data_IF_901059821860
#
_entry.id   IF_901059821860
#
_cell.length_a   1.000
_cell.length_b   1.000
_cell.length_c   1.000
_cell.angle_alpha   90.00
_cell.angle_beta   90.00
_cell.angle_gamma   90.00
#
_symmetry.space_group_name_H-M   'P 1'
#
loop_
_entity.id
_entity.type
_entity.pdbx_description
1 polymer ?
#
# COMPACT_ATOMS: atom_id res chain seq x y z
N UNK A 1 -16.05 33.37 18.72
CA UNK A 1 -14.54 32.41 19.35
C UNK A 1 -14.62 30.74 18.83
N UNK A 2 -13.42 30.28 18.13
CA UNK A 2 -13.22 28.92 17.99
C UNK A 2 -13.20 28.19 18.91
N UNK A 3 -14.33 27.40 18.42
CA UNK A 3 -14.84 26.01 19.62
C UNK A 3 -13.45 24.84 19.88
N UNK A 4 -12.97 24.62 20.99
CA UNK A 4 -12.01 23.37 21.01
C UNK A 4 -12.37 22.36 20.42
N UNK A 5 -11.55 21.46 19.26
CA UNK A 5 -11.67 20.24 18.72
C UNK A 5 -10.86 18.75 20.00
N UNK A 6 -12.57 18.75 19.93
CA UNK A 6 -12.16 17.26 21.08
C UNK A 6 -11.95 16.23 20.00
N UNK A 7 -10.97 15.51 19.90
CA UNK A 7 -10.44 14.49 19.31
C UNK A 7 -10.89 12.84 20.45
N UNK A 8 -12.26 12.65 20.78
CA UNK A 8 -12.59 11.67 21.39
C UNK A 8 -12.86 10.37 20.22
N UNK A 9 -11.40 9.74 20.70
CA UNK A 9 -11.27 8.54 20.30
C UNK A 9 -11.85 7.16 20.84
N UNK A 10 -13.04 6.83 20.72
CA UNK A 10 -13.87 5.65 20.66
C UNK A 10 -13.21 4.69 20.69
N UNK A 11 -12.36 4.17 21.40
CA UNK A 11 -11.58 2.92 21.22
C UNK A 11 -11.99 1.43 20.37
N UNK A 12 -13.51 1.45 20.46
CA UNK A 12 -13.81 0.30 20.04
C UNK A 12 -14.07 0.32 18.30
N UNK A 13 -14.10 1.75 18.06
CA UNK A 13 -14.55 1.72 16.19
C UNK A 13 -13.24 1.62 15.40
N UNK A 14 -11.79 1.10 16.01
CA UNK A 14 -10.13 1.89 15.24
C UNK A 14 -9.61 0.61 15.19
N UNK A 15 -10.02 -0.97 15.56
CA UNK A 15 -9.46 -1.99 15.72
C UNK A 15 -10.19 -3.38 15.16
N UNK A 16 -11.60 -3.20 15.10
CA UNK A 16 -12.42 -4.08 14.61
C UNK A 16 -12.51 -4.79 15.92
N UNK A 17 -11.47 -4.50 16.68
CA UNK A 17 -11.08 -5.81 18.03
C UNK A 17 -11.91 -4.52 19.24
N UNK A 18 -12.93 -5.67 20.09
CA UNK A 18 -13.61 -5.19 21.27
C UNK A 18 -12.52 -5.02 22.71
N UNK A 19 -10.97 -5.19 22.44
CA UNK A 19 -10.17 -5.08 23.66
C UNK A 19 -10.17 -3.44 23.69
N UNK A 20 -9.48 -3.66 25.23
CA UNK A 20 -9.52 -2.38 25.59
C UNK A 20 -7.80 -1.92 25.19
N UNK A 21 -7.91 -0.20 24.50
CA UNK A 21 -7.01 -0.29 24.80
C UNK A 21 -5.22 0.15 25.56
N UNK A 22 -3.89 -0.49 25.95
CA UNK A 22 -3.09 -0.53 27.36
C UNK A 22 -3.62 1.31 27.66
N UNK A 23 -3.67 1.48 28.95
CA UNK A 23 -3.92 3.11 29.48
C UNK A 23 -2.42 3.50 28.79
N UNK A 24 -1.98 2.63 28.21
CA UNK A 24 -0.50 3.16 28.55
C UNK A 24 0.22 3.47 27.17
N UNK A 25 -0.62 3.45 26.03
CA UNK A 25 -0.48 3.56 24.69
C UNK A 25 0.01 5.44 24.89
N UNK A 26 0.86 5.49 23.74
CA UNK A 26 1.66 6.80 23.78
C UNK A 26 1.05 7.15 22.22
N UNK A 27 0.85 8.51 22.06
CA UNK A 27 -0.06 9.13 20.02
C UNK A 27 0.94 10.02 19.74
N UNK A 28 1.45 10.33 18.86
CA UNK A 28 2.02 11.28 18.25
C UNK A 28 0.90 11.99 17.14
N UNK A 29 0.51 13.16 18.10
CA UNK A 29 -0.23 13.70 17.14
C UNK A 29 0.58 15.43 16.02
N UNK A 30 0.20 15.11 15.18
CA UNK A 30 0.30 15.76 13.61
C UNK A 30 -0.56 16.79 13.48
N UNK A 31 -0.42 17.87 12.80
CA UNK A 31 -1.44 18.43 11.72
C UNK A 31 -0.26 18.94 10.67
N UNK A 32 -1.04 19.33 9.65
CA UNK A 32 -1.03 20.08 8.72
C UNK A 32 -2.30 20.92 8.25
N UNK A 33 -1.54 22.23 7.84
CA UNK A 33 -1.77 23.70 7.66
C UNK A 33 -1.97 23.45 5.95
N UNK A 34 -3.25 23.40 5.45
CA UNK A 34 -3.12 24.31 4.11
C UNK A 34 -3.22 25.37 4.05
N UNK A 35 -2.43 26.21 3.06
CA UNK A 35 -2.33 27.68 3.24
C UNK A 35 -2.70 28.31 2.00
N UNK A 36 -3.38 27.06 1.00
CA UNK A 36 -4.10 27.26 -0.06
C UNK A 36 -5.09 28.19 0.16
N UNK A 37 -5.39 29.75 -0.51
CA UNK A 37 -5.94 30.82 -0.44
C UNK A 37 -7.31 30.06 -1.34
N UNK A 38 -7.49 29.33 -2.07
CA UNK A 38 -8.85 28.72 -2.92
C UNK A 38 -9.93 28.11 -2.34
N UNK A 39 -9.71 27.97 -0.96
CA UNK A 39 -10.73 27.54 0.40
C UNK A 39 -10.91 25.77 -0.37
N UNK A 40 -10.08 25.06 -0.93
CA UNK A 40 -10.30 23.61 -0.82
C UNK A 40 -9.23 22.73 -0.27
N UNK A 41 -9.67 22.48 0.86
CA UNK A 41 -8.42 21.47 2.22
C UNK A 41 -8.17 20.47 0.99
N UNK A 42 -6.90 20.84 1.11
CA UNK A 42 -5.85 19.83 0.16
C UNK A 42 -4.96 19.20 1.15
N UNK A 43 -5.04 18.44 2.22
CA UNK A 43 -4.14 18.45 3.16
C UNK A 43 -3.03 17.21 2.81
N UNK A 44 -3.08 17.12 1.63
CA UNK A 44 -2.14 15.93 0.77
C UNK A 44 -0.69 16.27 0.99
N UNK A 45 -0.45 17.73 0.58
CA UNK A 45 0.97 17.71 0.00
C UNK A 45 1.54 18.70 1.24
N UNK A 46 0.95 19.23 2.57
CA UNK A 46 1.72 19.99 3.54
C UNK A 46 2.35 19.02 4.14
N UNK A 47 3.80 18.86 4.92
CA UNK A 47 4.66 18.34 5.83
C UNK A 47 3.52 18.38 7.13
N UNK A 48 3.40 17.34 7.79
CA UNK A 48 2.89 16.53 8.77
C UNK A 48 4.08 17.56 9.72
N UNK A 49 3.56 18.45 10.60
CA UNK A 49 4.56 19.10 11.77
C UNK A 49 3.64 17.91 13.13
N UNK A 50 5.08 17.35 13.69
CA UNK A 50 4.59 16.79 15.34
C UNK A 50 4.25 18.11 16.45
N UNK A 51 3.27 17.55 16.99
CA UNK A 51 2.19 18.66 17.73
C UNK A 51 2.81 18.71 19.35
N UNK A 52 2.22 17.29 19.78
CA UNK A 52 2.96 17.05 21.34
C UNK A 52 2.42 15.30 20.91
N UNK A 53 3.19 14.79 21.95
CA UNK A 53 2.84 13.54 22.29
C UNK A 53 2.00 13.18 23.43
N UNK A 54 0.93 12.40 23.20
CA UNK A 54 -0.62 12.41 24.40
C UNK A 54 -0.53 10.99 24.84
N UNK A 55 -0.84 10.74 26.37
CA UNK A 55 -1.07 10.07 26.94
C UNK A 55 -2.74 9.52 27.18
N UNK A 56 -2.89 8.68 27.28
CA UNK A 56 -4.29 7.92 27.26
C UNK A 56 -5.47 8.36 26.55
N UNK A 57 -6.84 8.45 26.71
CA UNK A 57 -7.95 7.89 25.48
C UNK A 57 -8.11 8.98 24.74
N UNK A 58 -8.12 10.60 25.36
CA UNK A 58 -8.66 11.68 24.84
C UNK A 58 -7.71 12.75 25.28
N UNK A 59 -7.42 13.70 24.23
CA UNK A 59 -6.65 15.00 24.27
C UNK A 59 -7.87 16.35 23.71
N UNK A 60 -7.72 17.26 24.15
CA UNK A 60 -7.90 18.33 23.68
C UNK A 60 -6.88 19.32 22.90
N UNK A 61 -7.30 19.41 21.56
CA UNK A 61 -6.22 20.45 20.72
C UNK A 61 -7.00 21.82 20.07
N UNK A 62 -6.04 22.79 21.25
CA UNK A 62 -6.45 24.18 21.07
C UNK A 62 -5.91 25.00 19.92
N UNK A 63 -7.26 25.52 19.41
CA UNK A 63 -6.37 26.87 18.33
C UNK A 63 -5.29 27.62 18.42
N UNK A 64 -4.79 27.49 19.49
CA UNK A 64 -3.44 28.09 19.94
C UNK A 64 -2.35 27.58 19.74
N UNK A 65 -2.54 25.73 20.01
CA UNK A 65 -1.55 25.12 19.56
C UNK A 65 -1.20 24.60 18.05
N UNK A 66 -2.24 25.51 17.12
CA UNK A 66 -2.23 24.77 15.71
C UNK A 66 -1.71 26.26 14.91
N UNK A 67 -1.49 27.60 15.51
CA UNK A 67 -1.07 28.65 15.06
C UNK A 67 -1.97 29.82 14.58
N UNK A 68 -3.41 29.04 14.56
CA UNK A 68 -4.72 29.89 14.03
C UNK A 68 -4.88 30.72 15.00
N UNK A 69 -4.36 32.09 15.44
CA UNK A 69 -4.35 32.73 16.38
C UNK A 69 -5.07 34.30 15.61
N UNK A 70 -5.87 33.83 14.54
CA UNK A 70 -6.27 34.84 13.33
C UNK A 70 -7.89 34.68 12.86
N UNK A 71 -8.24 33.81 13.27
CA UNK A 71 -9.80 33.50 12.91
C UNK A 71 -10.12 32.98 11.18
N UNK A 72 -8.91 33.17 10.44
CA UNK A 72 -9.79 32.91 9.47
C UNK A 72 -9.25 31.52 8.94
N UNK A 73 -10.34 30.86 8.23
CA UNK A 73 -10.69 29.36 8.33
C UNK A 73 -9.74 28.97 7.44
N UNK A 74 -8.68 28.69 7.72
CA UNK A 74 -7.44 27.53 6.64
C UNK A 74 -7.96 26.18 7.15
N UNK A 75 -8.14 25.53 6.02
CA UNK A 75 -8.06 24.31 6.38
C UNK A 75 -6.86 23.23 6.67
N UNK A 76 -7.05 23.01 8.31
CA UNK A 76 -6.29 22.25 9.10
C UNK A 76 -6.98 20.83 9.06
N UNK A 77 -5.54 20.13 8.48
CA UNK A 77 -6.53 18.41 8.82
C UNK A 77 -5.17 18.38 10.21
N UNK A 78 -5.71 16.76 11.07
CA UNK A 78 -4.76 16.43 11.54
C UNK A 78 -4.53 15.44 11.42
N UNK A 79 -3.35 14.46 11.76
CA UNK A 79 -3.23 13.04 11.61
C UNK A 79 -2.92 12.77 13.54
N UNK A 80 -3.51 11.71 13.45
CA UNK A 80 -3.10 11.17 14.70
C UNK A 80 -2.02 10.13 14.41
N UNK A 81 -1.15 9.82 14.74
CA UNK A 81 -0.14 8.18 14.60
C UNK A 81 -0.50 7.45 15.74
N UNK A 82 -1.16 6.24 15.70
CA UNK A 82 -0.70 5.30 17.24
C UNK A 82 0.29 4.42 16.79
N UNK A 83 1.32 4.48 17.87
CA UNK A 83 2.36 3.35 17.68
C UNK A 83 2.12 2.56 19.05
N UNK A 84 1.69 1.74 19.11
CA UNK A 84 1.53 0.70 20.07
C UNK A 84 2.59 -0.63 19.93
N UNK A 85 2.43 -1.78 20.72
CA UNK A 85 2.93 -2.99 20.43
C UNK A 85 1.45 -3.74 21.08
N UNK A 86 1.60 -4.45 19.76
CA UNK A 86 0.43 -5.25 19.19
C UNK A 86 0.69 -7.06 20.21
N UNK A 87 -0.32 -7.64 20.19
CA UNK A 87 0.27 -8.92 21.00
C UNK A 87 1.04 -10.13 19.79
N UNK A 88 2.03 -9.84 21.06
CA UNK A 88 3.48 -10.32 20.04
C UNK A 88 4.81 -10.14 19.72
N UNK A 89 4.75 -8.38 20.41
CA UNK A 89 5.73 -7.82 20.14
C UNK A 89 6.09 -6.69 18.76
N UNK A 90 5.57 -6.98 18.19
CA UNK A 90 5.11 -6.17 16.83
C UNK A 90 4.53 -5.21 16.95
N UNK A 91 5.38 -3.61 16.66
CA UNK A 91 4.83 -2.60 16.69
C UNK A 91 3.57 -2.13 15.65
N UNK A 92 2.74 -2.00 15.77
CA UNK A 92 1.31 -1.95 14.75
C UNK A 92 1.15 -0.17 14.83
N UNK A 93 1.19 0.56 13.12
CA UNK A 93 0.82 2.10 13.85
C UNK A 93 -0.50 2.19 12.68
N UNK A 94 -1.28 3.06 13.00
CA UNK A 94 -2.34 3.33 12.88
C UNK A 94 -2.86 4.53 12.87
N UNK A 95 -3.25 5.31 11.44
CA UNK A 95 -3.07 6.67 11.24
C UNK A 95 -4.51 7.31 10.93
N UNK A 96 -4.84 8.34 11.55
CA UNK A 96 -6.77 8.57 11.57
C UNK A 96 -6.03 10.68 10.97
N UNK A 97 -7.31 11.06 10.57
CA UNK A 97 -6.87 12.27 9.34
C UNK A 97 -8.56 12.67 9.78
N UNK A 98 -8.79 14.26 10.41
CA UNK A 98 -9.47 15.02 11.20
C UNK A 98 -9.31 16.25 10.10
N UNK A 99 -10.30 16.99 9.86
CA UNK A 99 -10.71 18.45 9.49
C UNK A 99 -11.63 19.03 10.17
N UNK A 100 -11.19 20.35 10.01
CA UNK A 100 -12.17 21.80 11.13
C UNK A 100 -13.68 21.85 10.88
N UNK A 101 -13.62 21.22 9.52
CA UNK A 101 -15.30 21.97 8.35
C UNK A 101 -16.60 20.97 9.29
N UNK A 102 -16.36 20.16 10.45
CA UNK A 102 -17.40 19.26 10.64
C UNK A 102 -17.70 18.51 9.71
N UNK A 103 -17.02 17.78 8.70
CA UNK A 103 -17.03 17.03 7.52
C UNK A 103 -16.18 16.38 8.16
N UNK A 104 -16.76 14.95 8.63
CA UNK A 104 -15.95 14.04 9.12
C UNK A 104 -15.85 13.58 7.40
N UNK A 105 -14.00 13.52 7.26
CA UNK A 105 -13.19 13.16 5.96
C UNK A 105 -13.97 11.36 6.58
N UNK A 106 -14.37 11.04 5.24
CA UNK A 106 -15.91 9.60 5.75
C UNK A 106 -14.76 8.36 5.28
N UNK A 107 -13.83 8.33 6.42
CA UNK A 107 -13.13 7.36 6.71
C UNK A 107 -13.53 5.75 6.57
N UNK A 108 -15.70 6.04 7.01
CA UNK A 108 -16.38 4.82 7.12
C UNK A 108 -16.92 4.74 5.68
N UNK A 109 -16.23 5.58 4.75
CA UNK A 109 -16.15 4.54 3.64
C UNK A 109 -15.10 3.78 3.65
N UNK A 110 -15.54 2.66 4.09
CA UNK A 110 -14.79 1.52 4.71
C UNK A 110 -14.25 0.89 3.49
N UNK A 111 -12.54 1.36 4.04
CA UNK A 111 -11.43 1.34 3.65
C UNK A 111 -11.52 0.90 2.35
N UNK A 112 -11.64 1.60 0.69
CA UNK A 112 -12.00 1.11 -0.39
C UNK A 112 -10.58 0.62 -0.75
N UNK A 113 -9.98 -0.25 -0.79
CA UNK A 113 -8.60 -1.23 -0.24
C UNK A 113 -8.48 -0.95 -1.88
N UNK A 114 -7.38 0.05 -2.08
CA UNK A 114 -6.61 0.48 -3.95
C UNK A 114 -7.32 -0.48 -4.33
N UNK A 115 -7.87 -0.22 -5.42
CA UNK A 115 -8.30 -0.88 -6.81
C UNK A 115 -7.02 -0.45 -7.47
N UNK A 116 -6.63 -2.07 -7.49
CA UNK A 116 -5.56 -2.19 -8.61
C UNK A 116 -6.49 -2.18 -9.97
N UNK A 117 -6.38 -1.53 -10.95
CA UNK A 117 -7.02 -1.65 -11.78
C UNK A 117 -6.13 -1.69 -13.15
N UNK A 118 -5.10 -1.80 -13.49
CA UNK A 118 -4.30 -2.04 -14.60
C UNK A 118 -2.84 -2.84 -14.31
N UNK A 119 -3.28 -4.22 -14.34
CA UNK A 119 -1.57 -4.81 -14.00
C UNK A 119 -1.59 -5.72 -15.45
N UNK A 120 0.04 -5.50 -15.84
CA UNK A 120 0.64 -6.05 -16.75
C UNK A 120 2.06 -7.27 -15.84
N UNK A 121 2.79 -8.32 -16.77
CA UNK A 121 3.40 -8.21 -16.64
C UNK A 121 4.11 -8.93 -17.82
N UNK A 122 4.89 -8.18 -18.12
CA UNK A 122 6.26 -8.32 -19.45
C UNK A 122 7.89 -8.43 -19.33
N UNK A 123 8.13 -9.57 -19.88
CA UNK A 123 9.21 -9.99 -19.77
C UNK A 123 10.34 -9.09 -20.81
N UNK A 124 11.31 -8.25 -19.62
CA UNK A 124 12.49 -7.10 -20.11
C UNK A 124 13.29 -7.53 -20.56
N UNK A 125 14.04 -8.87 -20.73
CA UNK A 125 15.08 -9.26 -20.76
C UNK A 125 15.82 -10.60 -20.27
N UNK A 126 16.22 -11.46 -20.59
CA UNK A 126 16.95 -12.63 -19.97
C UNK A 126 16.01 -13.45 -18.98
N UNK A 127 15.81 -13.85 -17.98
CA UNK A 127 15.18 -14.27 -17.14
C UNK A 127 14.29 -13.78 -16.27
N UNK A 128 14.28 -11.81 -16.49
CA UNK A 128 13.37 -11.00 -15.71
C UNK A 128 11.94 -10.59 -16.31
N UNK A 129 11.10 -10.47 -15.71
CA UNK A 129 9.90 -9.81 -15.75
C UNK A 129 9.64 -9.06 -15.29
N UNK A 130 9.27 -7.61 -15.80
CA UNK A 130 8.60 -6.50 -15.11
C UNK A 130 7.43 -6.53 -14.81
N UNK A 131 6.63 -6.71 -13.59
CA UNK A 131 5.20 -6.60 -12.96
C UNK A 131 4.98 -5.00 -12.80
N UNK A 132 3.75 -4.19 -13.78
CA UNK A 132 3.74 -3.07 -13.52
C UNK A 132 1.97 -3.15 -12.98
N UNK A 133 1.82 -2.39 -12.24
CA UNK A 133 0.31 -2.10 -11.72
C UNK A 133 -0.17 -0.80 -11.60
N UNK A 134 -1.08 -0.38 -11.96
CA UNK A 134 -1.79 0.92 -11.19
C UNK A 134 -2.85 1.03 -10.19
N UNK A 135 -2.93 1.90 -9.54
CA UNK A 135 -4.33 2.03 -8.29
C UNK A 135 -4.99 3.20 -8.59
N UNK A 136 -6.06 3.27 -7.79
CA UNK A 136 -6.78 4.12 -7.45
C UNK A 136 -6.20 4.58 -5.96
N UNK A 137 -7.47 5.27 -5.60
CA UNK A 137 -7.08 5.48 -3.94
C UNK A 137 -6.77 4.56 -3.01
N UNK A 138 -5.39 5.51 -2.55
CA UNK A 138 -4.70 4.05 -1.78
C UNK A 138 -5.10 4.28 -0.16
N UNK A 139 -6.16 4.86 0.01
CA UNK A 139 -6.32 4.93 1.71
C UNK A 139 -6.46 3.71 2.25
N UNK A 140 -6.38 3.52 3.40
CA UNK A 140 -5.94 2.42 4.18
C UNK A 140 -5.44 1.69 4.05
N UNK A 141 -4.28 1.43 2.59
CA UNK A 141 -3.18 0.72 1.92
C UNK A 141 -2.37 0.79 2.64
N UNK A 142 -1.41 -0.12 3.08
CA UNK A 142 0.03 -0.36 3.92
C UNK A 142 0.96 -0.60 2.37
N UNK A 143 0.33 -1.07 1.76
CA UNK A 143 1.68 -1.78 0.17
C UNK A 143 0.87 -3.04 -0.46
N UNK A 144 1.97 -3.36 -1.23
CA UNK A 144 1.50 -4.29 -1.92
C UNK A 144 2.39 -5.64 -2.18
N UNK A 145 2.68 -7.29 -2.36
CA UNK A 145 3.18 -8.46 -1.99
C UNK A 145 2.89 -8.44 -4.61
N UNK A 146 3.84 -8.75 -4.51
CA UNK A 146 4.09 -9.47 -5.95
C UNK A 146 4.17 -11.04 -6.22
N UNK A 147 2.95 -11.53 -6.63
CA UNK A 147 3.53 -13.30 -6.36
C UNK A 147 3.31 -13.79 -7.32
N UNK A 148 3.79 -14.88 -7.72
CA UNK A 148 4.36 -15.92 -9.11
C UNK A 148 4.24 -17.15 -8.85
N UNK A 149 3.40 -17.61 -10.22
CA UNK A 149 2.53 -19.27 -10.28
C UNK A 149 3.22 -19.83 -11.80
N UNK A 150 3.36 -20.90 -11.52
CA UNK A 150 3.13 -22.06 -12.65
C UNK A 150 2.34 -21.75 -13.53
N UNK A 151 1.05 -21.61 -13.14
CA UNK A 151 0.02 -22.10 -14.19
C UNK A 151 -0.99 -20.84 -13.57
N UNK A 152 -1.93 -20.86 -14.19
CA UNK A 152 -2.97 -19.90 -13.57
C UNK A 152 -3.74 -19.78 -12.69
N UNK A 153 -3.69 -20.84 -12.08
CA UNK A 153 -4.74 -21.54 -11.01
C UNK A 153 -3.77 -22.11 -9.88
N UNK A 154 -2.63 -21.96 -9.95
CA UNK A 154 -1.04 -22.65 -9.48
C UNK A 154 -1.24 -22.28 -8.52
N UNK A 155 -0.37 -22.88 -7.48
CA UNK A 155 0.34 -22.15 -6.39
C UNK A 155 1.16 -20.56 -6.25
N UNK A 156 0.58 -19.53 -5.77
CA UNK A 156 1.50 -18.65 -5.76
C UNK A 156 2.01 -18.16 -5.21
N UNK A 157 3.28 -18.26 -5.00
CA UNK A 157 4.44 -17.70 -4.58
C UNK A 157 4.59 -16.14 -4.03
N UNK A 158 5.07 -16.04 -2.80
CA UNK A 158 5.31 -14.63 -2.75
C UNK A 158 6.79 -14.10 -3.53
N UNK A 159 7.25 -13.17 -4.06
CA UNK A 159 8.37 -12.79 -4.99
C UNK A 159 9.00 -11.46 -4.49
N UNK A 160 8.54 -10.94 -3.97
CA UNK A 160 8.68 -9.62 -3.64
C UNK A 160 8.88 -9.37 -2.08
N UNK A 161 9.10 -8.67 -1.45
CA UNK A 161 8.91 -8.16 0.23
C UNK A 161 7.72 -6.98 -0.15
N UNK A 162 7.30 -6.44 0.84
CA UNK A 162 6.20 -5.53 1.39
C UNK A 162 6.53 -4.54 0.13
N UNK A 163 5.79 -4.23 -1.31
CA UNK A 163 6.08 -2.67 -1.82
C UNK A 163 5.16 -1.62 -0.96
N UNK A 164 5.94 -0.69 -0.53
CA UNK A 164 5.22 0.39 0.58
C UNK A 164 3.82 1.50 -0.35
N UNK A 165 2.77 1.29 -0.21
CA UNK A 165 1.90 2.19 -0.78
C UNK A 165 1.92 4.03 -0.62
N UNK A 166 1.87 4.82 -1.97
CA UNK A 166 2.03 6.00 -1.79
C UNK A 166 0.59 6.79 -1.06
N UNK A 167 -0.43 6.09 -0.71
CA UNK A 167 -1.14 6.95 -0.41
C UNK A 167 -2.02 7.54 -1.75
N UNK A 168 -2.11 7.67 -2.22
CA UNK A 168 -2.43 8.25 -3.42
C UNK A 168 -2.48 7.07 -4.91
N UNK A 169 -3.04 7.94 -6.07
CA UNK A 169 -3.34 7.09 -7.21
C UNK A 169 -2.05 6.98 -7.86
N UNK A 170 -1.32 5.63 -7.50
CA UNK A 170 0.39 5.44 -8.25
C UNK A 170 0.58 4.53 -9.40
N UNK A 171 1.36 4.75 -10.07
CA UNK A 171 2.13 3.46 -10.39
C UNK A 171 3.50 2.89 -10.45
N UNK A 172 3.25 1.38 -10.69
CA UNK A 172 4.21 0.67 -9.44
C UNK A 172 4.86 0.14 -10.81
N UNK A 173 6.42 -0.33 -10.12
CA UNK A 173 6.88 -1.36 -10.65
C UNK A 173 7.84 -2.75 -9.70
N UNK A 174 7.73 -3.63 -10.08
CA UNK A 174 8.79 -4.39 -9.74
C UNK A 174 9.10 -5.47 -10.75
N UNK A 175 10.25 -6.03 -10.69
CA UNK A 175 11.25 -6.72 -11.39
C UNK A 175 11.54 -7.86 -10.85
N UNK A 176 10.75 -8.69 -11.49
CA UNK A 176 11.59 -10.37 -10.73
C UNK A 176 12.23 -11.04 -12.07
N UNK A 177 13.63 -11.44 -10.69
CA UNK A 177 14.81 -11.82 -11.49
C UNK A 177 14.25 -13.33 -11.15
N UNK A 178 14.40 -14.25 -12.02
CA UNK A 178 14.18 -15.71 -11.78
C UNK A 178 15.24 -16.43 -12.22
N UNK A 179 15.58 -17.26 -11.22
CA UNK A 179 16.52 -18.49 -10.90
C UNK A 179 16.26 -19.15 -11.74
N UNK A 180 16.99 -19.74 -12.79
CA UNK A 180 16.35 -20.96 -13.88
C UNK A 180 16.49 -22.37 -13.38
N UNK A 181 17.11 -22.28 -12.49
CA UNK A 181 17.17 -23.55 -11.45
C UNK A 181 15.94 -24.11 -10.56
N UNK A 182 15.60 -23.04 -9.83
CA UNK A 182 14.25 -23.30 -9.02
C UNK A 182 12.98 -23.84 -9.89
N UNK A 183 13.27 -24.06 -11.36
CA UNK A 183 11.87 -24.75 -12.08
C UNK A 183 12.09 -26.01 -13.37
N UNK A 184 13.36 -26.40 -12.81
CA UNK A 184 13.83 -27.82 -13.25
C UNK A 184 13.59 -28.07 -14.51
N UNK A 185 13.46 -26.53 -15.78
CA UNK A 185 13.11 -26.72 -17.01
C UNK A 185 11.99 -26.17 -17.35
N UNK A 186 10.73 -26.40 -16.36
CA UNK A 186 9.49 -25.76 -16.52
C UNK A 186 9.28 -25.00 -17.06
N UNK A 187 9.75 -23.95 -16.62
CA UNK A 187 9.45 -22.33 -17.15
C UNK A 187 9.54 -21.73 -18.67
N UNK A 188 10.37 -22.90 -19.29
CA UNK A 188 10.65 -21.79 -20.69
C UNK A 188 9.72 -21.95 -21.84
N UNK A 189 8.32 -22.88 -21.52
CA UNK A 189 7.45 -22.90 -22.45
C UNK A 189 6.37 -21.78 -22.41
N UNK A 190 5.59 -22.28 -21.16
CA UNK A 190 4.06 -21.95 -21.07
C UNK A 190 4.28 -20.51 -20.69
N UNK A 191 5.13 -19.57 -20.22
CA UNK A 191 5.07 -18.77 -19.33
C UNK A 191 4.96 -18.27 -17.75
N UNK A 192 4.49 -17.47 -17.28
CA UNK A 192 4.51 -17.37 -15.87
C UNK A 192 3.79 -16.29 -15.76
N UNK A 193 2.89 -16.79 -14.57
CA UNK A 193 1.78 -15.83 -14.24
C UNK A 193 1.60 -15.46 -13.06
N UNK A 194 1.48 -13.86 -12.82
CA UNK A 194 1.55 -12.95 -11.89
C UNK A 194 0.23 -12.32 -11.25
N UNK A 195 0.49 -11.87 -9.91
CA UNK A 195 -0.98 -11.32 -9.44
C UNK A 195 -0.13 -10.24 -8.21
N UNK A 196 -1.08 -9.34 -7.82
CA UNK A 196 -0.73 -8.10 -7.07
C UNK A 196 -1.58 -8.45 -5.96
N UNK A 197 -0.83 -8.58 -4.90
CA UNK A 197 -2.09 -8.91 -3.53
C UNK A 197 -1.73 -7.23 -2.94
N UNK A 198 -3.26 -6.16 -2.49
CA UNK A 198 -3.34 -5.49 -1.53
C UNK A 198 -3.26 -5.64 -0.43
N UNK A 199 -2.35 -5.16 0.62
CA UNK A 199 -2.33 -5.62 1.83
C UNK A 199 -2.94 -3.68 2.83
N UNK A 200 -3.96 -4.27 3.33
CA UNK A 200 -4.76 -3.32 4.13
C UNK A 200 -4.06 -2.99 5.61
N UNK A 201 -4.13 -2.00 6.35
CA UNK A 201 -4.00 -1.85 7.55
C UNK A 201 -4.34 -2.10 8.81
N UNK A 202 -5.41 -3.60 8.60
CA UNK A 202 -5.25 -4.47 9.56
C UNK A 202 -4.78 -6.05 8.83
N UNK A 203 -4.06 -5.46 8.10
CA UNK A 203 -3.24 -6.98 7.19
C UNK A 203 -4.37 -7.82 6.64
N UNK A 204 -5.47 -7.41 6.33
CA UNK A 204 -6.50 -8.48 5.02
C UNK A 204 -5.26 -8.06 3.73
N UNK A 205 -5.52 -9.30 2.97
CA UNK A 205 -4.43 -9.15 1.54
C UNK A 205 -6.15 -9.45 0.72
N UNK A 206 -6.02 -8.72 -0.49
CA UNK A 206 -6.93 -8.95 -1.31
C UNK A 206 -5.89 -9.52 -2.69
N UNK A 207 -6.07 -10.26 -3.48
CA UNK A 207 -5.23 -10.63 -4.56
C UNK A 207 -5.81 -10.22 -5.66
N UNK A 208 -5.76 -9.30 -6.71
CA UNK A 208 -5.82 -8.89 -8.43
C UNK A 208 -4.56 -9.30 -9.53
N UNK A 209 -5.36 -10.02 -10.34
CA UNK A 209 -4.98 -10.90 -11.37
C UNK A 209 -5.55 -12.34 -11.82
N UNK A 210 -4.87 -13.44 -11.98
CA UNK A 210 -3.36 -13.58 -12.80
C UNK A 210 -3.24 -12.60 -13.47
N UNK A 211 -2.06 -12.54 -14.19
CA UNK A 211 -1.53 -11.81 -15.53
C UNK A 211 -0.18 -12.88 -15.86
N UNK A 212 -0.57 -12.92 -17.31
CA UNK A 212 0.89 -13.43 -17.91
C UNK A 212 1.55 -12.86 -18.40
N UNK A 213 3.35 -13.34 -18.07
CA UNK A 213 3.79 -12.93 -18.45
C UNK A 213 5.22 -13.74 -19.49
N UNK A 214 4.84 -14.10 -20.73
CA UNK A 214 5.27 -14.31 -21.86
C UNK A 214 6.48 -14.70 -22.00
N UNK A 215 7.65 -15.78 -21.56
CA UNK A 215 9.14 -15.99 -21.52
C UNK A 215 9.85 -16.33 -22.86
N UNK A 216 9.05 -16.53 -23.83
CA UNK A 216 9.56 -16.83 -25.29
C UNK A 216 10.32 -18.39 -25.25
N UNK A 217 10.32 -18.61 -26.32
CA UNK A 217 11.07 -19.90 -26.47
C UNK A 217 12.71 -19.50 -26.01
N UNK A 218 13.50 -20.53 -25.31
CA UNK A 218 14.93 -19.92 -24.71
C UNK A 218 15.46 -20.25 -26.49
N UNK A 219 16.29 -18.65 -26.26
CA UNK A 219 17.08 -18.73 -27.66
C UNK A 219 18.13 -20.02 -27.84
N UNK A 220 18.21 -20.74 -28.60
CA UNK A 220 19.05 -21.61 -28.92
C UNK A 220 19.52 -22.88 -28.79
N UNK A 221 17.85 -23.62 -28.49
CA UNK A 221 18.01 -25.13 -28.98
C UNK A 221 17.88 -24.88 -30.89
N UNK A 222 19.01 -24.47 -31.42
CA UNK A 222 19.56 -24.61 -32.64
C UNK A 222 19.47 -26.41 -32.67
N UNK A 223 18.49 -26.64 -33.51
CA UNK A 223 17.68 -28.02 -34.21
C UNK A 223 19.13 -28.07 -34.76
N UNK A 224 20.05 -28.68 -34.47
CA UNK A 224 21.37 -29.25 -35.47
C UNK A 224 20.78 -29.73 -35.97
N UNK A 225 19.89 -29.85 -37.37
CA UNK A 225 19.46 -30.80 -38.29
C UNK A 225 21.24 -31.05 -39.04
N UNK A 226 21.32 -31.88 -38.40
CA UNK A 226 22.72 -33.51 -39.09
C UNK A 226 21.90 -33.44 -40.37
N UNK A 227 22.34 -32.48 -41.19
CA UNK A 227 21.59 -33.27 -42.44
C UNK A 227 22.76 -34.68 -43.04
N UNK A 228 22.00 -35.82 -42.27
CA UNK A 228 23.04 -36.74 -42.46
C UNK A 228 22.82 -37.31 -44.33
N UNK A 229 23.63 -36.11 -44.65
CA UNK A 229 23.96 -36.80 -46.48
C UNK A 229 23.68 -37.82 -46.24
N UNK A 230 23.16 -38.43 -47.15
CA UNK A 230 23.04 -40.14 -47.61
C UNK A 230 24.07 -40.21 -49.05
N UNK A 231 25.22 -40.63 -48.74
CA UNK A 231 25.65 -40.98 -50.08
C UNK A 231 25.19 -41.35 -51.11
N UNK A 232 25.15 -40.98 -52.30
CA UNK A 232 25.10 -41.29 -53.73
C UNK A 232 25.90 -42.17 -54.34
N UNK A 233 25.74 -43.96 -54.41
CA UNK A 233 26.49 -44.68 -55.30
C UNK A 233 25.20 -45.12 -56.39
#
# INVERSE_FOLDING_TARGET
STNPINLDWDAASATGDSGTFPSTAEYDLYYAKDDNSDGVCSARTAPLTFLKQVAGTSTTVTPAEIGEADGNPTCVAFALKLVYPAVGGATKITSRYFSRVGQAINLNGGATAAEVYDLAARRIGGLQVEVSWKTSLEDGVVGFYVSRALTENGTFERVSGLIPANGEPSAYNFVDSIDPSAFQGRVAASGLYYRVETVDIDDNTKPFGPVKADLGAAPGRIQRMERIGKPRR
#
